data_IF_768301056149
#
_entry.id   IF_768301056149
#
_cell.length_a   1.000
_cell.length_b   1.000
_cell.length_c   1.000
_cell.angle_alpha   90.00
_cell.angle_beta   90.00
_cell.angle_gamma   90.00
#
_symmetry.space_group_name_H-M   'P 1'
#
loop_
_entity.id
_entity.type
_entity.pdbx_description
1 polymer ?
#
# COMPACT_ATOMS: atom_id res chain seq x y z
N UNK A 1 -3.45 16.33 14.62
CA UNK A 1 -4.78 15.85 14.58
C UNK A 1 -5.01 14.57 14.16
N UNK A 2 -5.28 14.13 15.17
CA UNK A 2 -6.20 12.70 15.17
C UNK A 2 -6.91 12.35 13.82
N UNK A 3 -6.33 11.40 13.09
CA UNK A 3 -7.21 10.65 12.17
C UNK A 3 -8.73 10.74 12.07
N UNK A 4 -9.86 11.27 11.45
CA UNK A 4 -11.35 11.09 11.30
C UNK A 4 -11.41 9.64 11.75
N UNK A 5 -12.75 9.38 12.25
CA UNK A 5 -12.63 8.05 12.71
C UNK A 5 -13.39 7.53 11.50
N UNK A 6 -13.17 6.43 11.30
CA UNK A 6 -13.72 5.55 10.01
C UNK A 6 -15.23 5.28 9.99
N UNK A 7 -16.07 5.11 8.97
CA UNK A 7 -16.97 5.54 8.68
C UNK A 7 -17.98 4.10 8.92
N UNK A 8 -19.13 4.28 9.90
CA UNK A 8 -19.88 3.41 10.66
C UNK A 8 -20.16 2.48 9.66
N UNK A 9 -20.33 0.98 10.49
CA UNK A 9 -20.43 -0.15 9.73
C UNK A 9 -21.76 -0.20 8.86
N UNK A 10 -22.27 -0.51 7.98
CA UNK A 10 -23.15 -0.27 7.14
C UNK A 10 -24.51 -1.94 7.68
N UNK A 11 -25.95 -0.89 8.28
CA UNK A 11 -27.01 -1.70 8.76
C UNK A 11 -26.95 -3.45 8.51
N UNK A 12 -27.23 -3.08 7.21
CA UNK A 12 -27.01 -4.64 6.55
C UNK A 12 -26.50 -5.47 5.82
N UNK A 13 -25.08 -5.09 5.61
CA UNK A 13 -23.89 -6.00 5.20
C UNK A 13 -22.68 -6.18 6.65
N UNK A 14 -23.44 -5.21 7.43
CA UNK A 14 -22.12 -5.29 8.92
C UNK A 14 -20.51 -4.74 8.57
N UNK A 15 -20.31 -4.70 6.84
CA UNK A 15 -18.93 -4.11 6.31
C UNK A 15 -19.22 -2.31 6.50
N UNK A 16 -18.27 -2.10 6.23
CA UNK A 16 -18.06 -0.39 5.73
C UNK A 16 -18.10 -0.12 4.44
N UNK A 17 -19.41 -0.36 4.42
CA UNK A 17 -19.87 0.20 2.82
C UNK A 17 -19.80 1.19 2.37
N UNK A 18 -20.09 2.00 2.84
CA UNK A 18 -19.75 3.48 2.29
C UNK A 18 -17.66 3.98 2.43
N UNK A 19 -16.90 3.01 2.79
CA UNK A 19 -15.84 3.14 2.30
C UNK A 19 -14.95 1.85 1.81
N UNK A 20 -16.09 1.26 1.26
CA UNK A 20 -15.36 -0.26 0.48
C UNK A 20 -15.59 0.70 -0.72
N UNK A 21 -14.69 0.02 -1.64
CA UNK A 21 -14.25 0.80 -2.97
C UNK A 21 -15.29 -0.33 -3.63
N UNK A 22 -15.84 0.27 -4.67
CA UNK A 22 -17.02 -0.39 -5.22
C UNK A 22 -16.97 0.01 -6.88
N UNK A 23 -15.74 -0.87 -7.21
CA UNK A 23 -16.15 -0.41 -9.12
C UNK A 23 -16.79 -1.78 -9.64
N UNK A 24 -16.90 -2.24 -11.16
CA UNK A 24 -16.95 -3.37 -11.67
C UNK A 24 -15.95 -4.37 -11.61
N UNK A 25 -14.62 -3.56 -11.00
CA UNK A 25 -13.45 -4.77 -10.98
C UNK A 25 -12.29 -4.59 -9.70
N UNK A 26 -12.78 -3.69 -8.71
CA UNK A 26 -12.46 -3.50 -7.38
C UNK A 26 -13.07 -3.47 -5.98
N UNK A 27 -12.68 -4.01 -5.08
CA UNK A 27 -13.54 -3.39 -3.86
C UNK A 27 -12.37 -3.70 -3.04
N UNK A 28 -12.82 -3.60 -1.75
CA UNK A 28 -12.05 -3.16 -0.41
C UNK A 28 -13.69 -3.52 1.22
N UNK A 29 -12.54 -4.46 1.65
CA UNK A 29 -12.97 -4.51 3.29
C UNK A 29 -11.83 -4.10 4.10
N UNK A 30 -13.01 -3.10 5.12
CA UNK A 30 -12.13 -2.90 6.35
C UNK A 30 -12.45 -4.57 7.72
N UNK A 31 -11.50 -4.87 7.84
CA UNK A 31 -11.17 -6.20 8.31
C UNK A 31 -11.63 -5.56 10.27
N UNK A 32 -12.37 -6.37 10.53
CA UNK A 32 -13.23 -6.81 12.02
C UNK A 32 -12.91 -8.05 12.51
N UNK A 33 -12.25 -8.29 13.98
CA UNK A 33 -12.58 -9.46 14.30
C UNK A 33 -13.35 -10.65 14.36
N UNK A 34 -14.61 -9.81 14.12
CA UNK A 34 -15.63 -10.84 13.66
C UNK A 34 -15.56 -11.57 11.72
N UNK A 35 -15.03 -11.08 11.42
CA UNK A 35 -14.36 -11.56 9.64
C UNK A 35 -13.39 -12.66 10.05
N UNK A 36 -12.99 -13.25 11.01
CA UNK A 36 -12.07 -13.81 10.88
C UNK A 36 -12.14 -15.37 10.32
N UNK A 37 -13.15 -15.76 9.79
CA UNK A 37 -13.75 -16.81 9.27
C UNK A 37 -14.15 -16.69 8.29
N UNK A 38 -15.02 -15.59 8.33
CA UNK A 38 -15.56 -15.48 7.08
C UNK A 38 -15.78 -13.96 6.83
N UNK A 39 -15.04 -13.29 5.98
CA UNK A 39 -15.52 -11.82 5.67
C UNK A 39 -16.79 -11.67 4.74
N UNK A 40 -17.23 -10.59 4.97
CA UNK A 40 -19.08 -10.01 4.18
C UNK A 40 -18.16 -8.92 3.21
N UNK A 41 -18.80 -9.73 1.83
CA UNK A 41 -18.97 -8.79 0.73
C UNK A 41 -19.40 -7.64 0.75
N UNK A 42 -19.10 -6.29 0.70
CA UNK A 42 -19.94 -5.49 1.04
C UNK A 42 -21.06 -5.23 0.02
N UNK A 43 -22.09 -4.84 0.47
CA UNK A 43 -23.37 -4.62 -0.32
C UNK A 43 -23.22 -3.52 -1.64
N UNK A 44 -22.81 -2.92 -1.65
CA UNK A 44 -22.40 -2.17 -2.73
C UNK A 44 -21.72 -2.83 -3.51
N UNK A 45 -20.85 -3.52 -3.63
CA UNK A 45 -20.28 -4.79 -4.54
C UNK A 45 -20.89 -5.91 -4.89
N UNK A 46 -21.88 -6.38 -4.16
CA UNK A 46 -22.23 -7.48 -4.17
C UNK A 46 -22.83 -7.95 -5.61
N UNK A 47 -23.44 -6.79 -6.24
CA UNK A 47 -24.18 -7.20 -7.39
C UNK A 47 -22.92 -7.50 -8.46
N UNK A 48 -22.02 -6.58 -8.57
CA UNK A 48 -21.03 -7.16 -9.56
C UNK A 48 -20.15 -8.24 -9.30
N UNK A 49 -19.70 -8.43 -7.59
CA UNK A 49 -19.40 -9.49 -7.28
C UNK A 49 -19.81 -10.88 -7.23
N UNK A 50 -21.04 -11.06 -7.25
CA UNK A 50 -21.81 -12.01 -7.56
C UNK A 50 -22.14 -12.60 -8.96
N UNK A 51 -21.40 -11.90 -10.32
CA UNK A 51 -21.58 -12.00 -11.21
C UNK A 51 -20.71 -12.88 -11.92
N UNK A 52 -19.26 -13.13 -10.72
CA UNK A 52 -18.08 -14.10 -10.79
C UNK A 52 -18.85 -15.38 -10.63
N UNK A 53 -18.46 -16.50 -11.52
CA UNK A 53 -18.83 -17.57 -11.80
C UNK A 53 -18.16 -18.27 -10.71
N UNK A 54 -18.16 -19.67 -10.03
CA UNK A 54 -17.71 -20.48 -9.09
C UNK A 54 -18.11 -19.91 -7.54
N UNK A 55 -17.83 -21.00 -7.22
CA UNK A 55 -18.21 -21.42 -5.56
C UNK A 55 -16.52 -21.18 -4.80
N UNK A 56 -15.45 -20.67 -5.40
CA UNK A 56 -14.02 -20.35 -5.07
C UNK A 56 -13.77 -19.48 -5.77
N UNK A 57 -12.53 -18.79 -5.29
CA UNK A 57 -11.83 -17.66 -5.95
C UNK A 57 -10.29 -17.68 -5.52
N UNK A 58 -9.43 -17.46 -6.18
CA UNK A 58 -8.23 -17.31 -5.91
C UNK A 58 -7.32 -16.26 -6.69
N UNK A 59 -7.08 -15.75 -5.38
CA UNK A 59 -6.29 -14.76 -5.57
C UNK A 59 -4.51 -14.71 -5.46
N UNK A 60 -3.98 -13.93 -6.16
CA UNK A 60 -2.69 -13.63 -6.12
C UNK A 60 -2.01 -12.64 -4.96
N UNK A 61 -1.45 -13.00 -4.07
CA UNK A 61 -1.06 -11.73 -3.05
C UNK A 61 0.98 -12.21 -2.93
N UNK A 62 1.41 -11.85 -2.53
CA UNK A 62 3.42 -11.85 -3.22
C UNK A 62 3.71 -13.10 -1.71
N UNK A 63 2.99 -13.31 -0.93
CA UNK A 63 3.54 -14.94 -0.33
C UNK A 63 2.92 -15.74 -1.14
N UNK A 64 1.90 -15.69 -2.02
CA UNK A 64 1.67 -16.81 -2.86
C UNK A 64 0.01 -16.61 -3.02
N UNK A 65 -0.86 -17.58 -3.83
CA UNK A 65 -1.98 -17.91 -4.40
C UNK A 65 -2.72 -18.25 -2.90
N UNK A 66 -4.03 -17.38 -2.67
CA UNK A 66 -4.77 -17.57 -1.86
C UNK A 66 -5.99 -17.77 -2.25
N UNK A 67 -6.52 -19.30 -2.11
CA UNK A 67 -8.13 -20.05 -2.78
C UNK A 67 -9.06 -19.87 -1.54
N UNK A 68 -9.96 -18.89 -1.95
CA UNK A 68 -10.93 -18.90 -0.96
C UNK A 68 -12.07 -19.34 -1.10
N UNK A 69 -13.24 -19.36 -0.22
CA UNK A 69 -14.56 -19.86 -0.84
C UNK A 69 -15.41 -18.99 -0.96
N UNK A 70 -16.39 -18.86 -1.49
CA UNK A 70 -17.96 -18.07 -2.05
C UNK A 70 -18.59 -18.51 -2.10
N UNK A 71 -19.37 -18.01 -0.65
CA UNK A 71 -20.82 -18.53 -0.59
C UNK A 71 -21.95 -16.75 -0.71
N UNK A 72 -22.13 -17.31 -1.76
CA UNK A 72 -23.65 -16.51 -2.25
C UNK A 72 -24.90 -17.00 -2.06
N UNK A 73 -25.12 -16.46 -0.81
CA UNK A 73 -26.51 -16.24 0.00
C UNK A 73 -27.73 -15.61 -0.50
N UNK A 74 -28.82 -15.67 -0.19
CA UNK A 74 -29.78 -14.81 -1.36
C UNK A 74 -29.99 -13.07 -0.27
N UNK A 75 -29.31 -12.85 0.22
CA UNK A 75 -29.44 -11.57 1.28
C UNK A 75 -27.97 -11.14 1.49
N UNK A 76 -26.78 -12.06 1.31
CA UNK A 76 -25.18 -11.92 1.81
C UNK A 76 -24.62 -12.32 0.57
N UNK A 77 -22.98 -11.99 0.93
CA UNK A 77 -22.08 -13.10 0.23
C UNK A 77 -20.94 -12.33 0.83
N UNK A 78 -20.58 -13.87 0.93
CA UNK A 78 -19.02 -13.95 1.95
C UNK A 78 -18.03 -14.48 1.30
N UNK A 79 -17.01 -14.48 1.80
CA UNK A 79 -15.66 -15.25 1.50
C UNK A 79 -14.97 -15.54 2.50
N UNK A 80 -14.42 -16.58 2.63
CA UNK A 80 -14.10 -17.84 3.62
C UNK A 80 -13.19 -18.69 3.53
N UNK A 81 -13.08 -19.76 3.97
CA UNK A 81 -12.30 -20.80 3.92
C UNK A 81 -11.12 -20.86 4.68
N UNK A 82 -10.12 -22.01 4.38
CA UNK A 82 -8.72 -22.09 4.65
C UNK A 82 -8.11 -20.97 4.00
N UNK A 83 -8.05 -20.77 2.95
CA UNK A 83 -7.41 -19.49 2.54
C UNK A 83 -7.82 -18.35 2.98
N UNK A 84 -8.67 -18.15 3.04
CA UNK A 84 -8.63 -16.67 3.76
C UNK A 84 -8.04 -17.00 4.84
N UNK A 85 -8.36 -17.96 5.97
CA UNK A 85 -8.09 -17.80 7.32
C UNK A 85 -6.28 -18.23 7.15
N UNK A 86 -6.00 -18.46 6.44
CA UNK A 86 -4.23 -18.63 6.15
C UNK A 86 -4.03 -17.27 5.62
N UNK A 87 -4.85 -16.68 4.75
CA UNK A 87 -4.51 -14.87 4.30
C UNK A 87 -4.11 -13.89 5.87
N UNK A 88 -5.21 -14.45 6.76
CA UNK A 88 -5.64 -13.45 7.84
C UNK A 88 -3.80 -13.74 8.86
N UNK A 89 -3.68 -15.22 8.81
CA UNK A 89 -2.45 -15.77 9.72
C UNK A 89 -1.48 -15.52 9.18
N UNK A 90 -0.91 -15.35 8.03
CA UNK A 90 0.15 -15.01 6.94
C UNK A 90 0.09 -13.47 7.02
N UNK A 91 -0.19 -12.77 7.27
CA UNK A 91 -0.59 -11.31 7.20
C UNK A 91 -0.54 -10.48 8.61
N UNK A 92 -0.90 -11.58 9.59
CA UNK A 92 -1.07 -10.99 11.12
C UNK A 92 -2.00 -10.16 11.24
N UNK A 93 -2.97 -10.64 10.71
CA UNK A 93 -4.34 -9.29 10.30
C UNK A 93 -5.13 -9.48 12.18
N UNK A 94 -5.05 -8.57 13.05
CA UNK A 94 -5.70 -8.39 14.34
C UNK A 94 -7.12 -6.97 14.02
N UNK A 95 -7.57 -6.44 13.14
CA UNK A 95 -8.62 -5.38 13.00
C UNK A 95 -7.82 -3.83 12.87
N UNK A 96 -8.48 -3.24 12.15
CA UNK A 96 -8.92 -2.03 11.55
C UNK A 96 -7.97 -2.20 10.06
N UNK A 97 -7.59 -3.15 9.43
CA UNK A 97 -6.78 -2.89 8.02
C UNK A 97 -7.40 -3.15 7.09
N UNK A 98 -7.24 -2.73 6.09
CA UNK A 98 -7.58 -2.49 4.97
C UNK A 98 -7.50 -3.60 3.65
N UNK A 99 -8.30 -4.68 3.25
CA UNK A 99 -7.82 -5.27 2.75
C UNK A 99 -8.98 -5.22 1.22
N UNK A 100 -8.18 -5.17 0.23
CA UNK A 100 -8.44 -4.80 -1.42
C UNK A 100 -8.36 -5.93 -2.08
N UNK A 101 -8.93 -5.96 -2.86
CA UNK A 101 -9.54 -7.13 -3.74
C UNK A 101 -9.85 -6.50 -5.38
N UNK A 102 -8.41 -6.88 -6.45
CA UNK A 102 -8.92 -6.21 -7.46
C UNK A 102 -9.20 -7.82 -8.64
N UNK A 103 -9.93 -7.22 -9.68
CA UNK A 103 -10.47 -7.78 -10.51
C UNK A 103 -9.99 -7.85 -12.43
N UNK A 104 -9.11 -6.73 -12.24
CA UNK A 104 -8.52 -5.89 -13.20
C UNK A 104 -7.23 -6.58 -14.40
N UNK A 105 -6.70 -7.75 -13.42
CA UNK A 105 -5.69 -8.83 -14.26
C UNK A 105 -6.10 -10.02 -14.61
N UNK A 106 -5.68 -10.36 -15.50
CA UNK A 106 -5.72 -11.91 -16.01
C UNK A 106 -5.75 -12.90 -14.99
N UNK A 107 -5.59 -12.64 -13.70
CA UNK A 107 -5.65 -13.30 -12.44
C UNK A 107 -6.08 -12.16 -11.25
N UNK A 108 -7.26 -12.70 -10.47
CA UNK A 108 -7.26 -11.80 -9.35
C UNK A 108 -6.56 -11.49 -8.60
N UNK A 109 -6.20 -10.68 -7.76
CA UNK A 109 -5.09 -9.82 -7.06
C UNK A 109 -5.45 -9.80 -5.78
N UNK A 110 -5.04 -10.18 -4.72
CA UNK A 110 -5.20 -9.13 -3.16
C UNK A 110 -4.47 -7.98 -3.20
N UNK A 111 -4.05 -7.39 -2.72
CA UNK A 111 -3.24 -6.28 -2.09
C UNK A 111 -3.71 -5.59 -0.46
N UNK A 112 -3.13 -5.80 0.87
CA UNK A 112 -3.10 -5.05 2.10
C UNK A 112 -2.89 -3.78 1.67
N UNK A 113 -3.34 -3.04 2.23
CA UNK A 113 -3.07 -1.32 2.58
C UNK A 113 -3.64 -1.44 3.98
N UNK A 114 -2.45 -1.10 4.87
CA UNK A 114 -2.16 -0.80 6.05
C UNK A 114 -2.52 0.68 6.17
N UNK A 115 -3.72 0.61 6.44
CA UNK A 115 -3.89 2.63 7.52
C UNK A 115 -3.82 2.73 8.22
N UNK A 116 -2.90 3.61 8.90
CA UNK A 116 -2.41 3.93 10.15
C UNK A 116 -1.78 2.96 10.89
N UNK A 117 -0.98 1.99 10.51
CA UNK A 117 0.18 1.75 10.96
C UNK A 117 0.76 2.27 12.17
N UNK A 118 0.95 1.96 13.42
CA UNK A 118 2.03 2.87 14.13
C UNK A 118 3.38 2.38 14.24
N UNK A 119 4.30 2.94 14.15
CA UNK A 119 5.94 2.60 13.56
C UNK A 119 6.17 2.45 15.32
N UNK A 120 6.10 0.73 15.64
CA UNK A 120 6.32 0.02 16.52
C UNK A 120 7.84 0.23 16.48
N UNK A 121 8.58 0.72 17.54
CA UNK A 121 9.97 0.91 18.17
C UNK A 121 10.64 -0.40 18.61
N UNK A 122 9.91 -1.79 18.41
CA UNK A 122 10.30 -2.70 18.95
C UNK A 122 11.04 -3.51 17.87
N UNK A 123 12.65 -3.88 18.45
CA UNK A 123 13.16 -4.43 17.69
C UNK A 123 13.09 -6.32 17.67
N UNK A 124 12.24 -6.84 17.12
CA UNK A 124 12.37 -7.73 17.12
C UNK A 124 12.82 -8.62 15.13
N UNK A 125 13.95 -9.01 15.89
CA UNK A 125 15.04 -9.90 14.64
C UNK A 125 14.43 -10.54 14.62
N UNK A 126 14.09 -11.39 13.22
CA UNK A 126 13.69 -12.46 12.61
C UNK A 126 12.24 -12.76 13.04
N UNK A 127 11.11 -12.65 11.65
CA UNK A 127 10.47 -13.89 11.36
C UNK A 127 10.25 -12.76 9.72
N UNK A 128 9.90 -13.37 8.59
CA UNK A 128 9.50 -13.25 7.17
C UNK A 128 8.04 -12.45 7.97
N UNK A 129 8.03 -11.04 7.82
CA UNK A 129 7.35 -10.16 8.09
C UNK A 129 6.74 -9.72 6.88
N UNK A 130 5.33 -10.45 7.04
CA UNK A 130 4.50 -10.23 5.98
C UNK A 130 4.10 -8.96 5.75
N UNK A 131 4.45 -7.70 6.44
CA UNK A 131 4.88 -6.22 5.85
C UNK A 131 5.56 -5.68 4.69
N UNK A 132 6.58 -6.81 4.21
CA UNK A 132 7.11 -7.19 3.42
C UNK A 132 6.03 -6.93 2.22
N UNK A 133 5.13 -7.61 2.39
CA UNK A 133 4.01 -7.88 1.26
C UNK A 133 2.82 -6.83 1.35
N UNK A 134 2.55 -6.03 2.36
CA UNK A 134 1.76 -4.78 2.33
C UNK A 134 1.97 -3.30 1.60
N UNK A 135 0.60 -2.51 1.07
CA UNK A 135 1.20 -1.33 0.91
C UNK A 135 0.63 -0.56 2.54
N UNK A 136 1.38 0.37 2.37
CA UNK A 136 1.74 1.31 4.06
C UNK A 136 1.18 2.35 3.54
N UNK A 137 0.03 3.37 4.23
CA UNK A 137 -0.48 4.64 3.93
C UNK A 137 -0.36 4.98 5.47
N UNK A 138 0.77 5.44 5.98
CA UNK A 138 0.79 6.24 7.54
C UNK A 138 -0.19 7.17 7.38
N UNK A 139 -0.65 7.53 8.65
CA UNK A 139 -1.05 8.86 9.22
C UNK A 139 -2.30 9.31 8.23
N UNK A 140 -2.88 8.79 7.39
CA UNK A 140 -3.64 9.31 6.45
C UNK A 140 -4.64 8.23 5.90
N UNK A 141 -5.73 9.08 5.69
CA UNK A 141 -7.19 8.50 4.59
C UNK A 141 -6.82 8.41 3.54
N UNK A 142 -7.01 7.97 2.41
CA UNK A 142 -6.82 7.85 1.16
C UNK A 142 -8.69 7.94 0.58
N UNK A 143 -9.23 8.36 -0.45
CA UNK A 143 -10.02 8.95 -0.84
C UNK A 143 -10.15 7.68 -1.48
N UNK A 144 -11.95 7.35 -1.72
CA UNK A 144 -11.86 6.23 -3.17
C UNK A 144 -11.55 6.52 -4.49
N UNK A 145 -11.27 7.46 -4.61
CA UNK A 145 -10.30 7.91 -6.11
C UNK A 145 -8.82 7.22 -6.39
N UNK A 146 -7.99 7.75 -4.94
CA UNK A 146 -7.22 7.61 -4.68
C UNK A 146 -6.52 6.01 -4.06
N UNK A 147 -7.40 5.24 -3.59
CA UNK A 147 -6.89 3.98 -3.99
C UNK A 147 -7.65 3.22 -4.75
N UNK A 148 -8.88 3.61 -6.03
CA UNK A 148 -8.56 3.08 -7.26
C UNK A 148 -7.83 3.51 -8.01
N UNK A 149 -6.72 4.68 -7.80
CA UNK A 149 -5.91 4.72 -8.64
C UNK A 149 -4.16 4.06 -8.37
N UNK A 150 -4.37 3.93 -6.98
CA UNK A 150 -3.30 2.99 -6.90
C UNK A 150 -3.01 1.94 -7.21
N UNK A 151 -4.44 1.03 -7.76
CA UNK A 151 -4.36 -0.54 -8.58
C UNK A 151 -4.03 -0.34 -9.52
N UNK A 152 -3.96 1.03 -10.63
CA UNK A 152 -3.95 1.65 -11.95
C UNK A 152 -2.05 1.53 -11.83
N UNK A 153 -1.43 1.94 -11.00
CA UNK A 153 -0.40 2.41 -10.47
C UNK A 153 0.74 1.24 -10.16
N UNK A 154 -0.01 0.01 -8.95
CA UNK A 154 0.85 -1.01 -8.50
C UNK A 154 1.79 -1.29 -9.18
N UNK A 155 2.88 -1.85 -9.39
CA UNK A 155 3.39 -2.68 -10.39
C UNK A 155 3.63 -3.73 -9.70
N UNK A 156 3.45 -4.99 -10.90
CA UNK A 156 4.12 -6.01 -10.72
C UNK A 156 5.81 -5.99 -9.73
N UNK A 157 5.44 -6.79 -8.09
CA UNK A 157 6.57 -6.47 -6.98
C UNK A 157 7.90 -6.89 -7.55
N UNK A 158 8.26 -7.43 -8.52
CA UNK A 158 9.60 -8.63 -8.81
C UNK A 158 10.53 -7.93 -8.48
N UNK A 159 10.32 -6.73 -9.10
CA UNK A 159 12.08 -5.79 -8.63
C UNK A 159 11.98 -4.93 -7.41
N UNK A 160 10.93 -4.72 -6.60
CA UNK A 160 10.85 -3.77 -5.15
C UNK A 160 11.90 -3.94 -4.14
N UNK A 161 12.28 -3.07 -3.29
CA UNK A 161 13.11 -3.30 -2.07
C UNK A 161 12.36 -2.81 -1.53
N UNK A 162 12.01 -3.60 -0.29
CA UNK A 162 10.97 -3.01 0.71
C UNK A 162 9.38 -2.96 0.43
N UNK A 163 8.72 -2.26 1.18
CA UNK A 163 7.50 -2.07 1.26
C UNK A 163 7.25 -0.69 0.86
N UNK A 164 6.53 -0.51 -0.15
CA UNK A 164 5.68 0.28 -0.94
C UNK A 164 5.12 1.22 0.75
N UNK A 165 5.25 2.60 -0.10
CA UNK A 165 4.14 3.33 1.25
C UNK A 165 3.69 4.48 0.33
N UNK A 166 2.75 4.80 0.77
CA UNK A 166 1.90 5.72 0.94
C UNK A 166 2.00 6.96 1.63
N UNK A 167 1.99 8.27 1.13
CA UNK A 167 2.25 9.51 1.55
C UNK A 167 1.42 10.73 0.86
N UNK A 168 0.93 11.81 1.77
CA UNK A 168 0.61 13.06 1.05
C UNK A 168 1.90 14.08 1.01
N UNK A 169 2.13 14.71 0.19
CA UNK A 169 3.20 15.54 -0.38
C UNK A 169 2.40 16.79 0.51
N UNK A 170 3.43 17.27 2.00
CA UNK A 170 3.46 18.07 2.88
C UNK A 170 4.32 19.34 2.18
N UNK A 171 3.96 20.54 3.20
CA UNK A 171 4.29 21.74 2.71
C UNK A 171 5.72 22.07 2.91
N UNK A 172 6.51 20.94 4.34
CA UNK A 172 7.95 20.64 4.17
C UNK A 172 8.39 19.86 3.18
N UNK A 173 7.74 18.83 2.57
CA UNK A 173 8.49 18.43 1.35
C UNK A 173 8.33 19.41 -0.02
N UNK A 174 7.16 19.85 -0.08
CA UNK A 174 7.24 20.46 -1.04
C UNK A 174 7.94 22.02 -1.19
N UNK A 175 7.25 23.32 0.24
CA UNK A 175 8.00 24.31 -0.08
C UNK A 175 9.26 24.75 0.60
N UNK A 176 9.46 23.74 1.41
CA UNK A 176 10.54 23.37 2.41
C UNK A 176 11.65 22.41 1.40
N UNK A 177 11.15 22.07 0.58
CA UNK A 177 12.10 20.96 -0.36
C UNK A 177 12.89 19.47 0.67
N UNK A 178 12.34 19.84 1.86
CA UNK A 178 12.78 18.44 3.12
C UNK A 178 12.31 16.97 2.66
N UNK A 179 12.55 16.30 1.93
CA UNK A 179 11.93 15.02 2.11
C UNK A 179 12.85 13.84 2.36
N UNK A 180 11.99 12.75 4.06
CA UNK A 180 12.29 12.08 5.07
C UNK A 180 11.96 10.68 4.25
N UNK A 181 12.74 9.69 4.50
CA UNK A 181 12.28 8.34 4.04
C UNK A 181 11.98 7.57 5.80
N UNK A 182 10.58 6.95 5.50
CA UNK A 182 10.57 5.55 6.45
C UNK A 182 11.87 5.09 6.67
N UNK A 183 11.58 4.94 8.30
CA UNK A 183 12.97 4.15 8.76
C UNK A 183 13.45 2.61 8.16
N UNK A 184 12.05 2.02 8.39
CA UNK A 184 11.42 0.67 7.65
C UNK A 184 12.44 0.66 5.88
N UNK A 185 12.56 1.68 5.59
CA UNK A 185 12.96 2.09 4.16
C UNK A 185 14.55 1.45 4.32
N UNK A 186 15.28 2.16 4.96
CA UNK A 186 16.25 2.71 5.46
C UNK A 186 16.87 1.18 5.45
N UNK A 187 16.21 0.56 6.91
CA UNK A 187 16.58 -0.96 6.94
C UNK A 187 16.77 -1.72 5.77
N UNK A 188 15.16 -1.45 4.75
CA UNK A 188 15.35 -2.43 3.52
C UNK A 188 16.25 -2.40 2.23
N UNK A 189 16.57 -1.16 2.17
CA UNK A 189 17.95 -0.97 1.44
C UNK A 189 18.97 -1.53 2.02
N UNK A 190 19.11 -1.60 3.34
CA UNK A 190 20.61 -1.79 3.98
C UNK A 190 21.77 -0.96 4.31
N UNK A 191 21.15 0.36 4.33
CA UNK A 191 21.72 1.67 4.16
C UNK A 191 22.41 1.73 5.69
N UNK A 192 23.54 1.36 5.45
CA UNK A 192 23.87 1.60 7.06
C UNK A 192 23.85 2.90 7.91
N UNK A 193 23.88 3.29 8.74
CA UNK A 193 23.88 4.52 9.75
C UNK A 193 24.95 5.27 9.01
N UNK A 194 24.96 6.71 9.16
CA UNK A 194 25.76 7.69 8.60
C UNK A 194 26.03 7.01 7.20
N UNK A 195 25.45 7.02 6.49
CA UNK A 195 25.77 6.32 4.73
C UNK A 195 25.34 7.33 3.98
N UNK A 196 26.38 8.17 2.96
CA UNK A 196 26.02 8.86 2.26
C UNK A 196 25.84 8.31 0.88
N UNK A 197 25.01 8.90 -0.15
CA UNK A 197 24.85 8.32 -1.55
C UNK A 197 24.32 8.94 -2.36
N UNK A 198 24.13 8.25 -3.71
CA UNK A 198 23.19 9.07 -4.64
C UNK A 198 22.07 8.50 -4.90
N UNK A 199 20.58 8.90 -4.93
CA UNK A 199 19.56 7.99 -5.63
C UNK A 199 18.89 8.55 -6.58
N UNK A 200 18.54 7.78 -7.83
CA UNK A 200 17.82 8.42 -9.34
C UNK A 200 16.50 8.48 -8.20
N UNK A 201 15.41 10.08 -8.54
CA UNK A 201 14.35 9.53 -8.54
C UNK A 201 13.65 10.11 -9.85
N UNK A 202 12.33 9.57 -9.89
CA UNK A 202 11.34 9.98 -11.06
C UNK A 202 9.83 9.80 -10.82
N UNK A 203 9.57 10.09 -11.91
CA UNK A 203 8.28 10.52 -11.69
C UNK A 203 7.28 9.30 -12.91
N UNK A 204 6.70 8.16 -12.15
CA UNK A 204 6.42 7.04 -12.58
C UNK A 204 7.68 6.39 -13.43
N UNK A 205 7.06 4.60 -13.75
CA UNK A 205 8.03 4.03 -14.06
C UNK A 205 9.17 4.52 -15.60
N UNK A 206 8.37 5.78 -16.12
CA UNK A 206 8.42 6.01 -17.73
C UNK A 206 9.56 7.39 -17.67
N UNK A 207 9.58 8.25 -16.42
CA UNK A 207 9.57 9.27 -16.04
C UNK A 207 11.00 9.64 -16.46
N UNK A 208 11.82 10.86 -16.92
CA UNK A 208 13.25 10.97 -16.01
C UNK A 208 13.02 10.90 -15.10
N UNK A 209 14.78 10.78 -15.05
CA UNK A 209 15.35 10.55 -13.75
C UNK A 209 16.57 11.75 -12.83
N UNK A 210 16.29 12.11 -12.45
CA UNK A 210 16.88 13.20 -11.62
C UNK A 210 17.82 12.71 -10.49
N UNK A 211 18.86 12.69 -10.51
CA UNK A 211 19.64 11.80 -9.24
C UNK A 211 19.52 13.03 -8.36
N UNK A 212 19.89 12.53 -7.14
CA UNK A 212 19.69 13.12 -5.73
C UNK A 212 20.43 12.63 -4.45
N UNK A 213 21.09 13.28 -3.75
CA UNK A 213 21.89 13.04 -2.80
C UNK A 213 21.09 12.86 -1.69
N UNK A 214 21.99 11.62 -1.09
CA UNK A 214 20.82 11.44 0.15
C UNK A 214 21.90 10.83 1.40
N UNK A 215 21.48 11.14 2.83
CA UNK A 215 22.35 10.93 3.80
C UNK A 215 20.93 10.54 5.18
N UNK A 216 21.78 9.50 5.99
CA UNK A 216 20.98 9.42 6.99
C UNK A 216 21.25 10.47 8.20
N UNK A 217 19.81 10.48 8.90
CA UNK A 217 20.27 11.65 9.64
C UNK A 217 20.23 10.58 11.45
N UNK A 218 20.35 11.39 12.51
CA UNK A 218 20.53 11.14 13.62
C UNK A 218 19.25 10.09 14.03
N UNK A 219 17.87 10.62 13.62
CA UNK A 219 16.85 9.89 14.40
C UNK A 219 16.62 8.49 13.44
N UNK A 220 18.00 7.76 12.57
CA UNK A 220 18.11 6.71 11.33
C UNK A 220 17.55 6.64 10.30
N UNK A 221 16.59 7.62 10.14
CA UNK A 221 16.08 8.38 8.53
C UNK A 221 16.44 8.76 7.27
N UNK A 222 16.59 8.37 6.96
CA UNK A 222 17.44 8.74 5.52
C UNK A 222 16.46 10.18 4.80
N UNK A 223 17.23 11.14 4.54
CA UNK A 223 16.94 11.79 4.23
C UNK A 223 17.55 12.32 2.88
N UNK A 224 16.67 12.94 1.65
CA UNK A 224 17.24 13.54 0.31
C UNK A 224 17.88 15.18 0.30
N UNK A 225 18.71 15.72 -0.32
CA UNK A 225 19.23 17.03 0.24
C UNK A 225 18.00 17.30 -0.64
N UNK A 226 18.13 18.86 -0.37
CA UNK A 226 17.19 19.91 -0.51
C UNK A 226 17.47 20.28 -2.35
N UNK A 227 18.45 20.23 -2.64
CA UNK A 227 18.85 20.49 -3.98
C UNK A 227 17.99 19.55 -4.99
N UNK A 228 18.87 18.52 -5.08
CA UNK A 228 18.11 17.28 -5.58
C UNK A 228 16.65 16.55 -5.88
N UNK A 229 16.16 16.70 -4.85
CA UNK A 229 14.53 17.06 -4.39
C UNK A 229 13.58 18.19 -4.93
N UNK A 230 14.31 19.68 -4.90
CA UNK A 230 13.90 20.31 -5.33
C UNK A 230 13.84 20.70 -7.24
N UNK A 231 15.28 19.86 -7.53
CA UNK A 231 14.95 19.96 -8.74
C UNK A 231 14.54 18.42 -9.49
N UNK A 232 13.84 17.55 -8.84
CA UNK A 232 12.99 16.64 -8.99
C UNK A 232 11.34 17.53 -9.10
N UNK A 233 11.09 18.63 -8.47
CA UNK A 233 9.60 18.90 -8.61
C UNK A 233 10.12 20.14 -9.66
N UNK A 234 10.62 19.90 -10.56
CA UNK A 234 10.79 21.06 -11.46
C UNK A 234 10.06 20.46 -12.82
N UNK A 235 8.91 21.20 -13.47
CA UNK A 235 7.86 20.84 -14.25
C UNK A 235 6.98 19.91 -14.27
N UNK A 236 7.02 19.39 -12.60
CA UNK A 236 6.20 18.09 -12.63
C UNK A 236 5.12 18.45 -11.85
N UNK A 237 4.45 19.38 -11.75
CA UNK A 237 3.03 19.81 -11.29
C UNK A 237 2.45 19.22 -10.19
N UNK A 238 3.83 19.11 -8.71
CA UNK A 238 3.10 18.23 -7.34
C UNK A 238 2.61 19.47 -6.11
N UNK A 239 1.89 19.06 -6.05
CA UNK A 239 1.37 20.25 -4.83
C UNK A 239 0.70 19.61 -3.63
N UNK A 240 1.29 20.58 -2.05
CA UNK A 240 0.62 20.29 -0.86
C UNK A 240 -0.72 19.58 -0.82
N UNK A 241 -0.61 18.44 -0.05
CA UNK A 241 -1.99 17.93 -0.09
C UNK A 241 -1.91 16.62 -1.07
N UNK A 242 -1.49 16.45 -2.33
CA UNK A 242 -1.60 15.68 -3.25
C UNK A 242 -0.69 14.10 -2.84
N UNK A 243 -1.58 13.32 -2.89
CA UNK A 243 -1.27 11.65 -2.51
C UNK A 243 -0.38 11.03 -3.26
N UNK A 244 0.62 10.41 -3.04
CA UNK A 244 1.71 9.50 -3.59
C UNK A 244 2.11 8.41 -3.26
N UNK A 245 2.56 7.54 -4.05
CA UNK A 245 3.07 6.27 -4.00
C UNK A 245 4.33 6.16 -4.06
N UNK A 246 5.44 5.76 -3.19
CA UNK A 246 7.05 5.40 -3.27
C UNK A 246 7.05 4.31 -3.15
N UNK A 247 7.78 3.66 -4.63
CA UNK A 247 8.35 2.83 -4.63
C UNK A 247 10.09 2.69 -4.44
N UNK A 248 10.41 1.35 -4.25
CA UNK A 248 11.99 1.58 -4.42
C UNK A 248 12.19 0.35 -5.29
N UNK A 249 13.23 0.98 -5.44
CA UNK A 249 14.02 -0.65 -7.02
C UNK A 249 15.61 -0.57 -7.09
N UNK A 250 15.82 -1.95 -6.79
CA UNK A 250 17.47 -2.12 -7.31
C UNK A 250 17.82 -1.29 -8.69
N UNK A 251 18.76 -0.73 -8.95
CA UNK A 251 19.43 -0.54 -10.43
C UNK A 251 21.03 -0.85 -10.77
N UNK A 252 20.72 -0.92 -11.57
CA UNK A 252 22.15 -1.12 -12.50
C UNK A 252 23.04 -0.10 -12.87
N UNK A 253 21.85 1.39 -12.50
CA UNK A 253 23.11 2.30 -12.68
C UNK A 253 24.24 3.09 -11.92
N UNK A 254 25.54 3.05 -12.83
CA UNK A 254 26.36 3.16 -12.18
C UNK A 254 26.35 4.40 -10.80
N UNK A 255 26.81 4.05 -9.86
CA UNK A 255 27.11 5.77 -8.83
C UNK A 255 25.37 6.15 -8.05
N UNK A 256 24.25 4.55 -8.63
CA UNK A 256 22.87 5.35 -8.11
C UNK A 256 23.00 3.73 -6.96
N UNK A 257 22.59 4.05 -5.92
CA UNK A 257 22.31 3.35 -4.13
C UNK A 257 20.78 2.56 -4.96
N UNK A 258 20.13 3.27 -5.36
CA UNK A 258 18.55 2.91 -5.53
C UNK A 258 18.12 3.85 -6.79
N UNK A 259 16.68 3.23 -7.00
CA UNK A 259 15.64 3.82 -7.98
C UNK A 259 14.59 4.60 -6.82
N UNK A 260 14.24 5.15 -6.68
CA UNK A 260 12.76 5.56 -6.69
C UNK A 260 11.75 6.00 -6.83
N UNK A 261 10.70 5.35 -7.23
CA UNK A 261 9.59 5.74 -8.45
C UNK A 261 8.58 6.17 -7.62
N UNK A 262 8.18 7.49 -7.90
CA UNK A 262 6.65 8.08 -7.55
C UNK A 262 5.49 8.58 -8.29
N UNK A 263 4.54 7.90 -7.96
CA UNK A 263 3.67 7.69 -8.69
C UNK A 263 2.40 8.84 -7.83
N UNK A 264 1.70 9.61 -8.74
CA UNK A 264 0.50 10.38 -8.28
C UNK A 264 -1.17 9.40 -8.01
N UNK A 265 -1.02 9.31 -7.27
CA UNK A 265 -2.46 8.55 -6.89
C UNK A 265 -3.90 9.52 -7.26
#
# INVERSE_FOLDING_TARGET
>A
MAPPPPPPPCRRCKSRCASSLATSTLFGIYFESSFLHAAIVPCNVRSEFNKLTGDSMTFEDPGGPYTMEVEKGRNMTQVGGDGWVRFIAHMRITGGEFISFSFRAERPKLAMIYVNKEEDDEDDEDDDDPLGEAIVAQRMRLSEEEVCNLWDIIPPRADFVGVPFVTRLTSTMVDRHIMKLPKSLSKSCGIKPDEEGSAGIRLTARGSVTTCAYGVDTDGRTHFNSVGWKIFFVGKNLHVGQAILITIRNTHRPGLRMMVVIDII
#
